data_IF_479197013198
#
_entry.id   IF_479197013198
#
_cell.length_a   1.000
_cell.length_b   1.000
_cell.length_c   1.000
_cell.angle_alpha   90.00
_cell.angle_beta   90.00
_cell.angle_gamma   90.00
#
_symmetry.space_group_name_H-M   'P 1'
#
loop_
_entity.id
_entity.type
_entity.pdbx_description
1 polymer ?
#
# COMPACT_ATOMS: atom_id res chain seq x y z
N UNK A 1 16.95 5.11 13.34
CA UNK A 1 15.13 5.10 12.79
C UNK A 1 13.97 4.22 13.10
N UNK A 2 13.23 4.99 13.10
CA UNK A 2 12.34 4.51 14.21
C UNK A 2 11.30 3.79 13.02
N UNK A 3 10.93 2.69 13.41
CA UNK A 3 9.91 1.61 12.42
C UNK A 3 8.51 2.22 13.09
N UNK A 4 7.32 1.90 12.08
CA UNK A 4 5.94 2.47 12.53
C UNK A 4 5.93 1.02 13.76
N UNK A 5 5.65 1.81 14.75
CA UNK A 5 4.63 1.04 16.17
C UNK A 5 4.03 -0.13 15.83
N UNK A 6 3.15 -0.15 15.13
CA UNK A 6 2.12 -1.07 14.46
C UNK A 6 2.94 -2.23 13.22
N UNK A 7 3.94 -1.70 12.84
CA UNK A 7 4.06 -2.94 11.76
C UNK A 7 4.79 -3.79 12.34
N UNK A 8 4.17 -4.96 12.56
CA UNK A 8 5.00 -6.15 13.35
C UNK A 8 5.65 -7.05 12.28
N UNK A 9 6.63 -7.58 12.12
CA UNK A 9 7.55 -8.41 11.36
C UNK A 9 8.13 -9.25 12.55
N UNK A 10 7.76 -10.57 12.39
CA UNK A 10 7.97 -11.63 13.42
C UNK A 10 8.95 -12.59 12.68
N UNK A 11 10.32 -13.22 12.76
CA UNK A 11 10.90 -14.00 12.15
C UNK A 11 11.24 -15.30 13.37
N UNK A 12 11.13 -16.06 13.04
CA UNK A 12 11.55 -16.97 13.82
C UNK A 12 12.02 -18.76 13.39
N UNK A 13 13.26 -18.16 13.72
CA UNK A 13 14.08 -19.79 12.64
C UNK A 13 14.13 -19.67 11.28
N UNK A 14 14.68 -18.39 11.01
CA UNK A 14 14.48 -17.75 9.95
C UNK A 14 13.49 -17.56 8.33
N UNK A 15 11.95 -17.87 9.30
CA UNK A 15 11.34 -17.47 8.47
C UNK A 15 10.80 -16.33 9.02
N UNK A 16 10.62 -14.90 7.88
CA UNK A 16 10.06 -14.00 8.60
C UNK A 16 8.46 -13.77 7.51
N UNK A 17 7.80 -13.24 8.92
CA UNK A 17 6.42 -13.30 8.28
C UNK A 17 6.06 -12.04 7.61
N UNK A 18 5.40 -12.21 6.24
CA UNK A 18 5.33 -10.90 5.53
C UNK A 18 4.21 -9.91 6.36
N UNK A 19 4.45 -8.52 5.87
CA UNK A 19 3.62 -7.32 6.83
C UNK A 19 2.88 -7.37 5.83
N UNK A 20 1.68 -6.32 6.17
CA UNK A 20 0.70 -6.23 5.23
C UNK A 20 0.68 -4.79 5.02
N UNK A 21 0.00 -3.87 4.37
CA UNK A 21 -0.16 -2.81 3.25
C UNK A 21 -1.68 -2.31 2.70
N UNK A 22 -1.55 -0.94 3.05
CA UNK A 22 -2.94 -0.44 2.23
C UNK A 22 -1.83 0.58 1.46
N UNK A 23 -2.36 0.54 0.16
CA UNK A 23 -1.52 1.57 -0.81
C UNK A 23 -2.75 2.71 -2.07
N UNK A 24 -3.59 3.86 -1.46
CA UNK A 24 -4.26 4.40 -2.27
C UNK A 24 -3.91 4.99 -3.42
N UNK A 25 -5.04 4.94 -4.30
CA UNK A 25 -4.80 5.35 -5.85
C UNK A 25 -6.17 5.72 -6.35
N UNK A 26 -6.12 7.23 -6.63
CA UNK A 26 -6.86 7.97 -7.09
C UNK A 26 -7.29 6.97 -8.37
N UNK A 27 -8.66 6.42 -9.03
CA UNK A 27 -9.00 5.73 -9.94
C UNK A 27 -8.79 6.30 -11.62
N UNK A 28 -9.20 7.65 -11.29
CA UNK A 28 -8.92 8.68 -12.44
C UNK A 28 -7.36 8.37 -12.77
N UNK A 29 -6.57 8.05 -11.93
CA UNK A 29 -4.81 8.51 -12.18
C UNK A 29 -4.20 6.85 -12.45
N UNK A 30 -4.77 6.16 -11.34
CA UNK A 30 -3.99 4.30 -11.89
C UNK A 30 -4.85 3.61 -11.29
N UNK A 31 -6.11 3.04 -11.74
CA UNK A 31 -7.22 2.18 -11.38
C UNK A 31 -6.59 0.39 -10.96
N UNK A 32 -7.01 0.20 -10.62
CA UNK A 32 -6.41 -1.20 -10.16
C UNK A 32 -6.79 -2.25 -11.54
N UNK A 33 -7.73 -2.01 -12.25
CA UNK A 33 -8.04 -2.75 -13.65
C UNK A 33 -6.18 -2.37 -14.52
N UNK A 34 -5.58 -0.88 -14.61
CA UNK A 34 -4.54 -0.28 -14.87
C UNK A 34 -3.23 -1.21 -14.43
N UNK A 35 -3.41 -1.55 -12.74
CA UNK A 35 -2.17 -2.29 -12.64
C UNK A 35 -2.45 -4.24 -13.46
N UNK A 36 -3.52 -4.47 -13.09
CA UNK A 36 -3.94 -5.90 -13.66
C UNK A 36 -3.50 -5.86 -15.57
N UNK A 37 -3.95 -4.60 -16.44
CA UNK A 37 -2.86 -4.81 -17.89
C UNK A 37 -1.50 -5.28 -17.80
N UNK A 38 -1.08 -3.80 -16.51
CA UNK A 38 0.47 -3.35 -16.87
C UNK A 38 1.15 -4.72 -16.12
N UNK A 39 0.79 -5.40 -15.86
CA UNK A 39 1.19 -6.50 -15.07
C UNK A 39 1.95 -6.13 -13.85
N UNK A 40 2.52 -5.23 -13.69
CA UNK A 40 3.22 -4.42 -12.26
C UNK A 40 3.75 -2.90 -13.00
N UNK A 41 3.70 -2.56 -11.85
CA UNK A 41 4.25 -0.75 -11.59
C UNK A 41 5.03 -0.60 -10.42
N UNK A 42 6.18 0.95 -11.08
CA UNK A 42 5.99 1.75 -10.07
C UNK A 42 5.26 2.81 -9.41
N UNK A 43 5.57 2.74 -8.08
CA UNK A 43 4.70 3.33 -7.02
C UNK A 43 5.54 4.68 -6.57
N UNK A 44 5.41 5.59 -7.46
CA UNK A 44 5.62 6.93 -7.88
C UNK A 44 5.22 7.92 -6.86
N UNK A 45 5.54 9.39 -7.05
CA UNK A 45 4.69 10.39 -6.80
C UNK A 45 4.93 10.79 -4.84
N UNK A 46 5.08 10.03 -4.14
CA UNK A 46 4.70 9.84 -2.56
C UNK A 46 5.46 10.79 -2.29
N UNK A 47 4.78 11.96 -2.03
CA UNK A 47 5.97 13.30 -1.45
C UNK A 47 5.63 13.33 0.27
N UNK A 48 5.23 12.50 1.21
CA UNK A 48 5.04 12.20 2.56
C UNK A 48 6.47 11.54 2.68
N UNK A 49 6.99 12.48 4.13
CA UNK A 49 8.25 11.53 4.35
C UNK A 49 7.97 10.36 5.02
N UNK A 50 6.75 10.24 5.58
CA UNK A 50 6.73 9.01 6.98
C UNK A 50 6.39 7.58 6.04
N UNK A 51 5.34 8.42 4.83
CA UNK A 51 4.98 7.05 3.79
C UNK A 51 6.58 6.77 2.86
N UNK A 52 6.99 7.68 2.40
CA UNK A 52 8.63 7.44 1.89
C UNK A 52 9.49 6.21 2.70
N UNK A 53 9.36 6.67 4.75
CA UNK A 53 10.44 6.09 5.07
C UNK A 53 9.43 4.64 5.21
N UNK A 54 8.61 4.60 5.20
CA UNK A 54 7.71 2.57 5.18
C UNK A 54 8.12 2.21 3.75
N UNK A 55 8.16 2.65 2.71
CA UNK A 55 8.69 2.39 1.45
C UNK A 55 9.71 2.14 1.55
N UNK A 56 10.85 2.81 1.84
CA UNK A 56 12.33 2.86 2.19
C UNK A 56 12.80 1.50 2.97
N UNK A 57 12.35 1.64 3.89
CA UNK A 57 12.93 0.80 5.30
C UNK A 57 12.20 -0.45 5.25
N UNK A 58 10.75 -0.37 5.06
CA UNK A 58 10.11 -1.68 5.93
C UNK A 58 9.28 -2.40 4.80
N UNK A 59 8.85 -1.77 3.74
CA UNK A 59 8.39 -2.42 2.45
C UNK A 59 9.13 -3.66 1.95
N UNK A 60 8.61 -5.09 1.98
CA UNK A 60 9.26 -5.93 1.38
C UNK A 60 9.14 -7.20 0.49
N UNK A 61 9.79 -7.02 -0.72
CA UNK A 61 9.07 -7.91 -1.56
C UNK A 61 8.41 -9.21 -0.84
N UNK A 62 7.07 -9.62 -1.50
CA UNK A 62 5.95 -10.39 -1.01
C UNK A 62 4.99 -9.97 -0.35
N UNK A 63 5.32 -9.04 0.52
CA UNK A 63 4.37 -8.47 1.34
C UNK A 63 3.23 -8.26 0.63
N UNK A 64 2.01 -8.26 0.94
CA UNK A 64 0.56 -7.85 0.52
C UNK A 64 0.19 -6.71 0.56
N UNK A 65 -0.72 -6.17 -0.26
CA UNK A 65 -1.07 -4.89 -0.10
C UNK A 65 -2.85 -4.87 -0.57
N UNK A 66 -3.54 -4.32 0.25
CA UNK A 66 -4.94 -3.67 0.30
C UNK A 66 -4.86 -2.37 -0.90
N UNK A 67 -5.36 -2.32 -2.31
CA UNK A 67 -5.89 -1.76 -3.50
C UNK A 67 -6.84 -0.77 -3.07
N UNK A 68 -6.65 0.45 -2.57
CA UNK A 68 -7.59 1.13 -2.34
C UNK A 68 -7.97 2.47 -3.13
N UNK A 69 -9.39 2.91 -4.06
CA UNK A 69 -9.35 3.70 -4.66
C UNK A 69 -9.87 5.12 -3.61
N UNK A 70 -9.31 5.90 -3.67
CA UNK A 70 -9.83 7.29 -2.70
C UNK A 70 -9.96 8.37 -4.09
N UNK A 71 -10.98 9.48 -3.13
CA UNK A 71 -11.42 10.35 -3.78
C UNK A 71 -12.14 9.76 -5.11
N UNK A 72 -13.18 8.69 -4.56
CA UNK A 72 -13.95 8.15 -4.98
C UNK A 72 -15.75 7.92 -4.56
N UNK A 73 -16.66 7.90 -4.72
CA UNK A 73 -17.70 7.88 -3.66
C UNK A 73 -18.85 6.25 -4.49
N UNK A 74 -17.98 5.26 -3.59
CA UNK A 74 -17.81 5.65 -2.21
C UNK A 74 -16.12 5.48 -1.98
N UNK A 75 -15.43 5.74 -1.38
CA UNK A 75 -13.86 5.25 -1.69
C UNK A 75 -13.99 3.87 -0.82
N UNK A 76 -12.92 2.88 -1.33
CA UNK A 76 -13.25 1.57 -1.52
C UNK A 76 -11.91 0.75 -1.52
N UNK A 77 -11.67 -0.54 -1.04
CA UNK A 77 -10.95 -1.61 -1.35
C UNK A 77 -11.23 -2.63 -2.44
N UNK A 78 -10.29 -2.64 -3.53
CA UNK A 78 -10.65 -3.12 -4.73
C UNK A 78 -10.09 -4.20 -5.18
N UNK A 79 -8.80 -4.41 -4.78
CA UNK A 79 -8.04 -5.42 -5.14
C UNK A 79 -7.04 -5.89 -4.19
N UNK A 80 -5.87 -6.82 -4.93
CA UNK A 80 -5.05 -7.05 -3.90
C UNK A 80 -4.22 -7.36 -4.62
N UNK A 81 -3.08 -6.59 -3.95
CA UNK A 81 -1.02 -6.74 -4.73
C UNK A 81 -0.05 -6.97 -4.12
N UNK A 82 1.19 -7.15 -4.37
CA UNK A 82 1.94 -7.55 -3.57
C UNK A 82 3.12 -6.85 -4.19
N UNK A 83 4.03 -6.40 -3.17
CA UNK A 83 5.54 -6.01 -3.23
C UNK A 83 6.00 -6.47 -4.19
N UNK A 84 6.65 -6.03 -5.17
CA UNK A 84 7.45 -7.06 -5.91
C UNK A 84 8.95 -6.42 -6.30
N UNK A 85 9.16 -5.28 -6.15
CA UNK A 85 10.42 -4.60 -6.05
C UNK A 85 10.56 -3.83 -4.53
N UNK A 86 11.67 -3.68 -3.95
CA UNK A 86 12.05 -3.15 -2.35
C UNK A 86 12.55 -1.73 -2.87
N UNK A 87 11.91 -0.56 -1.98
CA UNK A 87 12.17 0.89 -1.99
C UNK A 87 13.56 0.77 -3.41
N UNK A 88 13.64 1.97 -4.19
CA UNK A 88 14.46 2.77 -4.59
C UNK A 88 14.07 4.08 -4.89
N UNK A 89 15.38 4.89 -5.13
CA UNK A 89 15.05 5.90 -5.65
C UNK A 89 14.02 6.20 -6.48
N UNK A 90 12.69 7.24 -6.43
CA UNK A 90 11.94 7.57 -7.35
C UNK A 90 12.33 8.66 -8.45
N UNK A 91 12.46 8.07 -9.71
CA UNK A 91 13.35 9.34 -10.72
C UNK A 91 12.23 9.99 -11.49
N UNK A 92 11.13 9.92 -11.21
CA UNK A 92 10.76 10.91 -11.63
C UNK A 92 10.17 12.68 -10.55
N UNK A 93 11.05 12.16 -9.27
CA UNK A 93 11.57 13.37 -8.80
C UNK A 93 12.65 14.27 -9.27
N UNK A 94 13.44 13.37 -10.16
CA UNK A 94 14.81 14.05 -10.55
C UNK A 94 14.36 14.27 -12.26
N UNK A 95 13.26 14.63 -12.97
CA UNK A 95 12.96 14.89 -13.92
C UNK A 95 11.94 15.99 -13.76
N UNK A 96 12.64 16.84 -14.49
CA UNK A 96 11.97 17.99 -15.13
C UNK A 96 10.83 18.00 -15.65
N UNK A 97 10.82 17.25 -16.33
CA UNK A 97 9.22 17.08 -17.44
C UNK A 97 7.83 16.53 -16.47
N UNK A 98 8.40 15.53 -14.95
CA UNK A 98 7.59 15.25 -14.47
C UNK A 98 6.66 16.14 -13.07
N UNK A 99 5.10 15.55 -13.01
CA UNK A 99 4.30 16.61 -11.92
C UNK A 99 4.86 16.54 -10.47
N UNK A 100 5.51 15.87 -10.23
CA UNK A 100 6.59 14.84 -9.19
C UNK A 100 7.87 15.58 -9.30
N UNK A 101 8.26 16.47 -9.96
CA UNK A 101 9.64 16.86 -10.15
C UNK A 101 10.12 17.36 -8.57
N UNK A 102 11.25 17.04 -8.02
CA UNK A 102 11.49 18.12 -7.12
C UNK A 102 13.14 18.15 -7.04
N UNK A 103 13.27 19.60 -7.41
CA UNK A 103 14.55 20.29 -7.58
C UNK A 103 15.65 19.94 -6.25
N UNK A 104 15.05 19.94 -5.63
CA UNK A 104 16.39 19.05 -4.01
C UNK A 104 16.31 18.02 -4.42
N UNK A 105 16.33 17.12 -4.95
CA UNK A 105 16.32 15.64 -5.44
C UNK A 105 17.33 15.19 -6.02
N UNK A 106 18.25 14.99 -5.66
CA UNK A 106 19.96 13.91 -6.50
C UNK A 106 20.23 12.95 -6.20
N UNK A 107 21.10 12.30 -7.60
CA UNK A 107 21.54 11.37 -7.51
C UNK A 107 21.54 10.60 -6.56
N UNK A 108 22.46 12.05 -5.78
CA UNK A 108 23.51 11.47 -4.36
C UNK A 108 22.34 11.66 -3.39
N UNK A 109 21.58 12.38 -3.36
CA UNK A 109 19.90 12.53 -2.06
C UNK A 109 18.75 12.70 -2.80
N UNK A 110 18.61 11.46 -3.48
CA UNK A 110 17.26 11.26 -3.89
C UNK A 110 15.89 11.67 -3.54
N UNK A 111 15.81 11.72 -2.03
CA UNK A 111 14.84 12.36 -1.17
C UNK A 111 13.52 11.25 -0.89
N UNK A 112 13.08 10.72 -2.33
CA UNK A 112 11.64 10.23 -2.33
C UNK A 112 12.42 8.76 -2.75
N UNK A 113 11.35 8.18 -2.41
CA UNK A 113 11.49 7.14 -3.15
C UNK A 113 10.12 6.11 -3.20
N UNK A 114 10.27 5.03 -4.16
CA UNK A 114 9.13 3.99 -4.59
C UNK A 114 9.26 2.61 -4.68
N UNK A 115 8.45 1.70 -4.78
CA UNK A 115 8.23 0.15 -4.58
C UNK A 115 7.56 -0.14 -5.99
N UNK A 116 7.78 -1.18 -6.26
CA UNK A 116 6.74 -2.23 -7.48
C UNK A 116 5.70 -2.96 -6.97
N UNK A 117 5.04 -2.92 -7.51
CA UNK A 117 3.43 -3.84 -7.27
C UNK A 117 3.30 -4.15 -8.43
N UNK A 118 2.46 -5.60 -7.94
CA UNK A 118 1.98 -6.62 -9.07
C UNK A 118 0.68 -7.17 -8.60
N UNK A 119 -0.44 -7.09 -9.05
CA UNK A 119 -1.74 -7.92 -8.72
C UNK A 119 -1.72 -9.08 -8.17
N UNK A 120 -2.52 -9.48 -7.43
CA UNK A 120 -2.94 -10.44 -7.07
C UNK A 120 -3.99 -11.36 -6.82
N UNK A 121 -5.24 -10.06 -6.99
CA UNK A 121 -6.49 -10.81 -6.88
C UNK A 121 -7.39 -9.45 -7.15
N UNK A 122 -8.00 -9.58 -8.14
CA UNK A 122 -9.30 -8.49 -7.67
C UNK A 122 -10.51 -8.94 -7.06
N UNK A 123 -10.84 -8.05 -5.63
CA UNK A 123 -12.10 -8.67 -5.03
C UNK A 123 -13.27 -9.30 -5.82
N UNK A 124 -14.00 -10.30 -4.80
CA UNK A 124 -14.92 -10.40 -5.57
C UNK A 124 -16.69 -9.10 -5.86
N UNK A 125 -16.14 -8.23 -5.22
CA UNK A 125 -16.93 -7.08 -5.18
C UNK A 125 -15.87 -6.02 -4.07
N UNK A 126 -16.20 -4.62 -4.39
CA UNK A 126 -15.99 -3.59 -3.46
C UNK A 126 -16.34 -3.56 -2.31
N UNK A 127 -15.04 -3.24 -1.61
CA UNK A 127 -15.10 -3.13 0.33
C UNK A 127 -15.26 -1.61 0.33
N UNK A 128 -16.51 -0.92 0.93
CA UNK A 128 -16.83 0.29 0.79
C UNK A 128 -15.78 0.93 2.24
N UNK A 129 -15.19 2.03 2.65
CA UNK A 129 -14.84 2.14 3.56
C UNK A 129 -16.19 2.75 4.42
N UNK A 130 -17.00 2.50 4.49
CA UNK A 130 -18.43 2.71 5.48
C UNK A 130 -18.15 1.07 6.06
N UNK A 131 -18.33 0.75 5.37
CA UNK A 131 -18.30 -0.93 5.92
C UNK A 131 -17.30 -1.61 6.63
N UNK A 132 -16.13 -0.88 6.38
CA UNK A 132 -14.89 -1.35 7.49
C UNK A 132 -14.88 -0.52 8.66
N UNK A 133 -15.49 0.90 8.36
CA UNK A 133 -15.67 1.62 9.54
C UNK A 133 -16.72 0.86 10.72
N UNK A 134 -17.65 0.38 10.12
CA UNK A 134 -19.04 -0.41 10.43
C UNK A 134 -18.75 -1.87 11.10
N UNK A 135 -17.16 -2.05 10.81
CA UNK A 135 -17.03 -3.38 11.21
C UNK A 135 -16.16 -3.90 12.68
N UNK A 136 -16.53 -4.66 13.51
CA UNK A 136 -15.75 -4.55 14.80
C UNK A 136 -14.36 -4.79 14.72
N UNK A 137 -14.18 -5.95 13.78
CA UNK A 137 -13.21 -6.76 13.64
C UNK A 137 -12.06 -5.61 13.12
N UNK A 138 -12.23 -4.93 12.40
CA UNK A 138 -11.46 -3.65 11.64
C UNK A 138 -11.29 -2.27 12.98
N UNK A 139 -11.97 -2.84 14.12
CA UNK A 139 -11.35 -1.53 14.88
C UNK A 139 -9.49 -1.30 15.11
N UNK A 140 -9.56 0.30 15.35
CA UNK A 140 -8.14 -0.07 15.38
C UNK A 140 -7.35 -0.03 14.21
N UNK A 141 -7.89 -0.16 13.26
CA UNK A 141 -7.04 -0.27 11.83
C UNK A 141 -6.85 1.56 11.64
N UNK A 142 -5.89 1.37 10.91
CA UNK A 142 -5.17 3.00 10.54
C UNK A 142 -6.20 3.67 9.45
N UNK A 143 -6.74 3.24 8.44
CA UNK A 143 -7.08 3.56 7.42
C UNK A 143 -8.93 4.34 8.36
N UNK A 144 -8.90 3.75 9.10
CA UNK A 144 -10.63 4.16 9.74
C UNK A 144 -10.59 5.95 11.08
N UNK A 145 -8.63 5.91 11.24
CA UNK A 145 -8.44 6.84 12.49
C UNK A 145 -9.09 7.84 11.71
N UNK A 146 -9.67 9.01 12.66
CA UNK A 146 -9.99 9.90 12.24
C UNK A 146 -8.71 10.85 11.87
N UNK A 147 -8.56 12.14 11.02
CA UNK A 147 -7.64 12.52 10.52
C UNK A 147 -6.64 12.03 9.74
N UNK A 148 -6.53 10.35 9.76
CA UNK A 148 -5.31 9.70 9.00
C UNK A 148 -5.68 10.26 7.66
N UNK A 149 -4.46 10.66 7.10
CA UNK A 149 -4.36 10.95 5.29
C UNK A 149 -3.30 10.01 4.88
N UNK A 150 -1.98 9.27 5.33
CA UNK A 150 -1.09 8.59 4.93
C UNK A 150 -1.68 7.90 3.23
N UNK A 151 -1.02 8.38 2.32
CA UNK A 151 -1.78 7.09 1.48
C UNK A 151 -1.00 6.13 1.30
N UNK A 152 0.19 4.95 1.75
CA UNK A 152 0.26 4.31 2.15
C UNK A 152 0.34 4.08 3.77
N UNK A 153 0.14 2.98 4.18
CA UNK A 153 -0.26 2.53 5.63
C UNK A 153 -0.14 1.22 6.17
N UNK A 154 0.58 0.94 7.00
CA UNK A 154 0.92 -0.58 7.70
C UNK A 154 -0.68 -1.04 7.79
N UNK A 155 -0.31 -2.22 7.91
CA UNK A 155 -1.78 -2.95 8.00
C UNK A 155 -1.46 -4.49 8.80
N UNK A 156 -2.13 -4.37 10.27
CA UNK A 156 -2.02 -5.75 11.24
C UNK A 156 -2.88 -6.80 10.34
N UNK A 157 -1.76 -7.87 10.36
CA UNK A 157 -2.51 -8.91 9.74
C UNK A 157 -3.86 -9.34 10.41
N UNK A 158 -4.31 -9.20 11.53
CA UNK A 158 -5.67 -9.24 12.27
C UNK A 158 -6.58 -8.46 11.27
N UNK A 159 -6.80 -7.33 10.97
CA UNK A 159 -7.37 -6.50 10.21
C UNK A 159 -7.47 -6.62 8.61
N UNK A 160 -5.75 -6.57 7.93
CA UNK A 160 -5.82 -7.43 6.52
C UNK A 160 -7.09 -9.01 6.68
N UNK A 161 -6.87 -9.81 6.95
CA UNK A 161 -7.84 -11.04 7.28
C UNK A 161 -9.33 -10.49 7.32
N UNK A 162 -9.88 -9.61 8.11
CA UNK A 162 -11.02 -9.35 8.46
C UNK A 162 -11.24 -8.20 7.31
N UNK A 163 -10.50 -7.63 7.08
CA UNK A 163 -11.60 -7.19 5.39
C UNK A 163 -11.35 -8.14 4.67
N UNK A 164 -10.58 -9.10 4.27
CA UNK A 164 -10.47 -10.39 3.67
C UNK A 164 -12.08 -11.06 3.50
N UNK A 165 -12.23 -11.42 4.73
CA UNK A 165 -13.63 -11.87 5.08
C UNK A 165 -14.78 -11.30 4.94
N UNK A 166 -14.97 -9.81 4.99
CA UNK A 166 -15.88 -9.01 4.48
C UNK A 166 -16.18 -9.63 2.91
N UNK A 167 -15.51 -10.16 2.17
CA UNK A 167 -15.78 -10.85 0.93
C UNK A 167 -15.48 -12.67 0.93
N UNK A 168 -15.56 -12.76 2.17
CA UNK A 168 -15.41 -14.56 1.71
C UNK A 168 -14.00 -15.20 1.41
N UNK A 169 -13.23 -14.67 2.05
CA UNK A 169 -11.85 -14.72 1.59
C UNK A 169 -11.11 -14.90 3.13
N UNK A 170 -9.54 -16.00 2.56
CA UNK A 170 -8.75 -15.79 4.02
C UNK A 170 -7.05 -15.59 2.78
N UNK A 171 -6.27 -15.46 3.39
CA UNK A 171 -5.01 -15.10 3.18
C UNK A 171 -4.74 -16.21 2.69
N UNK A 172 -5.01 -17.63 2.78
CA UNK A 172 -4.68 -19.01 1.94
C UNK A 172 -5.43 -19.22 0.32
N UNK A 173 -6.25 -17.85 0.07
CA UNK A 173 -6.58 -17.98 -1.44
C UNK A 173 -5.67 -16.90 -1.57
N UNK A 174 -4.54 -16.12 -1.33
CA UNK A 174 -3.81 -14.93 -2.40
C UNK A 174 -2.59 -16.03 -2.58
N UNK A 175 -2.04 -17.22 -2.21
CA UNK A 175 -1.30 -17.48 -2.42
C UNK A 175 -1.16 -18.55 -3.79
#
# INVERSE_FOLDING_TARGET
MHGNPNLKRAGTFGSIMDAYWLMKSEPHVYPYEQLVADGSTHWDGVRNYQARNLMRDEMKKGDLVLYYHSNFKPPHVVGIARISREGYPDFTAQDPNSKYFDEKATPENPRWMMVDIEPVMELPQIIPLDDIRNNPECEGMLLIRKGQRLSVQPVEEEHFSAVLRMVDLKLSDLS
#
